data_IF_651051171698
#
_entry.id   IF_651051171698
#
_cell.length_a   1.000
_cell.length_b   1.000
_cell.length_c   1.000
_cell.angle_alpha   90.00
_cell.angle_beta   90.00
_cell.angle_gamma   90.00
#
_symmetry.space_group_name_H-M   'P 1'
#
loop_
_entity.id
_entity.type
_entity.pdbx_description
1 polymer ?
#
# COMPACT_ATOMS: atom_id res chain seq x y z
N UNK A 1 -4.76 -3.34 -50.81
CA UNK A 1 -4.25 -2.35 -49.59
C UNK A 1 -4.14 -3.40 -48.32
N UNK A 2 -3.20 -4.02 -48.08
CA UNK A 2 -2.32 -5.00 -47.33
C UNK A 2 -2.92 -5.29 -45.66
N UNK A 3 -2.66 -6.21 -45.06
CA UNK A 3 -2.93 -6.52 -43.85
C UNK A 3 -1.55 -5.82 -42.98
N UNK A 4 -0.63 -5.54 -44.02
CA UNK A 4 0.91 -5.41 -43.25
C UNK A 4 0.66 -3.72 -42.33
N UNK A 5 0.09 -3.10 -43.09
CA UNK A 5 0.13 -1.47 -42.76
C UNK A 5 -1.13 -1.50 -40.75
N UNK A 6 -1.51 -2.74 -40.38
CA UNK A 6 -1.82 -2.80 -39.67
C UNK A 6 -1.29 -2.69 -38.38
N UNK A 7 0.24 -3.58 -38.57
CA UNK A 7 0.60 -4.17 -37.45
C UNK A 7 1.82 -3.02 -37.07
N UNK A 8 2.11 -1.98 -37.47
CA UNK A 8 3.26 -0.97 -37.61
C UNK A 8 2.75 0.54 -37.29
N UNK A 9 1.30 0.22 -37.24
CA UNK A 9 0.91 2.27 -37.46
C UNK A 9 0.39 2.62 -36.36
N UNK A 10 0.37 1.86 -34.91
CA UNK A 10 0.02 2.52 -33.85
C UNK A 10 1.83 2.57 -32.43
N UNK A 11 2.64 2.89 -33.14
CA UNK A 11 3.81 2.80 -32.50
C UNK A 11 3.84 4.44 -32.24
N UNK A 12 3.67 4.98 -33.18
CA UNK A 12 3.72 6.63 -32.94
C UNK A 12 2.60 7.81 -32.20
N UNK A 13 1.68 6.87 -32.26
CA UNK A 13 0.41 7.26 -31.03
C UNK A 13 0.82 7.03 -29.95
N UNK A 14 1.49 5.98 -29.21
CA UNK A 14 1.81 5.45 -28.21
C UNK A 14 3.22 6.26 -27.34
N UNK A 15 4.41 6.59 -28.51
CA UNK A 15 5.16 7.27 -28.05
C UNK A 15 4.63 8.57 -27.69
N UNK A 16 4.01 9.35 -28.95
CA UNK A 16 3.06 11.10 -28.39
C UNK A 16 2.43 10.90 -26.73
N UNK A 17 1.46 9.68 -26.49
CA UNK A 17 1.09 9.40 -25.28
C UNK A 17 1.82 9.25 -24.32
N UNK A 18 3.21 9.06 -24.40
CA UNK A 18 4.51 8.55 -23.25
C UNK A 18 5.22 9.96 -23.30
N UNK A 19 5.11 10.53 -24.41
CA UNK A 19 5.87 11.95 -24.18
C UNK A 19 4.71 13.27 -23.67
N UNK A 20 3.35 12.91 -23.97
CA UNK A 20 2.63 13.93 -22.90
C UNK A 20 2.66 13.55 -21.15
N UNK A 21 2.53 12.36 -20.90
CA UNK A 21 2.60 12.01 -19.87
C UNK A 21 4.27 12.51 -18.97
N UNK A 22 5.40 12.45 -19.57
CA UNK A 22 6.00 12.65 -19.23
C UNK A 22 6.40 14.37 -19.15
N UNK A 23 5.81 15.08 -20.32
CA UNK A 23 5.88 16.97 -19.86
C UNK A 23 4.59 17.39 -19.25
N UNK A 24 3.28 16.27 -18.64
CA UNK A 24 2.46 16.47 -17.72
C UNK A 24 3.09 16.58 -16.01
N UNK A 25 4.04 14.95 -15.50
CA UNK A 25 4.72 14.96 -14.77
C UNK A 25 5.40 15.98 -14.35
N UNK A 26 6.58 16.58 -15.30
CA UNK A 26 7.61 17.80 -15.22
C UNK A 26 6.96 18.96 -14.55
N UNK A 27 5.78 19.40 -15.52
CA UNK A 27 5.07 20.14 -15.13
C UNK A 27 3.81 20.48 -13.55
N UNK A 28 3.98 19.19 -12.99
CA UNK A 28 3.67 19.67 -11.73
C UNK A 28 4.41 18.99 -10.69
N UNK A 29 5.80 18.69 -10.95
CA UNK A 29 7.07 19.14 -10.42
C UNK A 29 7.37 20.42 -10.07
N UNK A 30 7.50 20.69 -11.33
CA UNK A 30 8.03 22.30 -11.22
C UNK A 30 6.65 23.30 -10.54
N UNK A 31 5.67 23.09 -10.37
CA UNK A 31 4.11 23.53 -9.63
C UNK A 31 4.43 23.54 -8.39
N UNK A 32 4.82 22.39 -7.88
CA UNK A 32 5.64 21.94 -6.23
C UNK A 32 6.90 21.83 -5.86
N UNK A 33 7.68 22.40 -6.68
CA UNK A 33 8.90 22.99 -5.99
C UNK A 33 9.24 24.21 -5.70
N UNK A 34 7.99 25.34 -5.67
CA UNK A 34 7.88 25.98 -4.88
C UNK A 34 7.42 26.29 -3.63
N UNK A 35 6.84 25.49 -3.14
CA UNK A 35 5.61 25.13 -1.83
C UNK A 35 6.66 25.14 -0.55
N UNK A 36 7.94 24.80 -0.21
CA UNK A 36 9.04 24.52 0.61
C UNK A 36 9.59 25.80 0.94
N UNK A 37 9.06 26.49 1.64
CA UNK A 37 9.81 27.67 2.02
C UNK A 37 9.49 29.09 2.29
N UNK A 38 8.98 28.94 3.82
CA UNK A 38 9.38 29.50 5.01
C UNK A 38 9.29 29.18 6.35
N UNK A 39 10.39 29.26 6.62
CA UNK A 39 10.82 28.70 8.42
C UNK A 39 9.99 29.47 8.97
N UNK A 40 9.17 28.65 9.84
CA UNK A 40 8.36 29.15 10.80
C UNK A 40 9.79 29.68 12.13
N UNK A 41 10.16 30.94 12.68
CA UNK A 41 9.86 31.71 13.82
C UNK A 41 10.37 30.04 14.82
N UNK A 42 12.23 30.93 15.30
CA UNK A 42 12.41 30.50 16.61
C UNK A 42 12.02 31.02 17.85
N UNK A 43 11.51 30.09 18.79
CA UNK A 43 11.89 30.16 20.04
C UNK A 43 12.37 30.28 21.05
N UNK A 44 12.40 31.57 21.53
CA UNK A 44 14.20 31.90 22.77
C UNK A 44 13.20 31.17 23.51
N UNK A 45 14.46 29.97 23.91
CA UNK A 45 14.93 29.52 25.36
C UNK A 45 16.14 30.07 26.04
N UNK A 46 15.95 30.82 26.81
CA UNK A 46 17.25 31.30 27.36
C UNK A 46 18.05 30.17 28.41
N UNK A 47 19.16 30.50 27.88
CA UNK A 47 20.47 30.03 29.07
C UNK A 47 20.64 29.21 30.30
N UNK A 48 20.92 27.82 30.89
CA UNK A 48 21.94 27.79 31.70
C UNK A 48 23.54 27.18 31.54
N UNK A 49 23.93 27.59 31.82
CA UNK A 49 25.78 27.47 30.71
C UNK A 49 26.44 26.13 31.74
N UNK A 50 27.12 25.20 31.71
CA UNK A 50 28.39 25.13 32.54
C UNK A 50 29.55 24.42 31.47
N UNK A 51 30.93 24.67 31.70
CA UNK A 51 31.99 24.44 30.96
C UNK A 51 32.43 23.60 31.59
N UNK A 52 32.87 22.37 30.44
CA UNK A 52 34.42 21.89 30.84
C UNK A 52 35.18 21.54 29.54
N UNK A 53 35.99 21.94 28.31
CA UNK A 53 36.90 22.01 28.32
C UNK A 53 38.13 21.21 27.60
N UNK A 54 39.04 20.95 26.39
CA UNK A 54 40.18 20.43 26.53
C UNK A 54 39.88 19.10 25.43
N UNK A 55 40.74 18.79 24.38
CA UNK A 55 41.92 19.38 23.64
C UNK A 55 42.32 18.37 22.73
N UNK A 56 43.19 19.32 21.72
CA UNK A 56 43.91 18.70 20.64
C UNK A 56 43.64 17.91 19.68
N UNK A 57 43.82 18.23 18.27
CA UNK A 57 44.95 18.24 16.87
C UNK A 57 45.47 16.78 16.38
N UNK A 58 44.71 16.49 14.76
CA UNK A 58 46.11 17.47 13.95
C UNK A 58 46.25 17.11 12.74
N UNK A 59 46.33 18.12 11.78
CA UNK A 59 47.26 17.86 10.44
C UNK A 59 46.55 16.97 9.30
N UNK A 60 45.79 17.80 7.85
CA UNK A 60 46.41 18.15 6.94
C UNK A 60 47.48 17.06 6.11
N UNK A 61 48.04 16.98 4.82
CA UNK A 61 47.74 18.06 3.54
C UNK A 61 47.58 16.52 2.28
N UNK A 62 47.85 17.27 0.88
CA UNK A 62 46.75 17.01 0.17
C UNK A 62 47.78 15.90 -1.22
N UNK A 63 47.03 16.04 -2.49
CA UNK A 63 48.46 16.62 -3.92
C UNK A 63 47.16 15.74 -4.72
N UNK A 64 46.98 17.22 -5.77
CA UNK A 64 46.99 17.24 -7.57
C UNK A 64 45.82 17.23 -8.21
N UNK A 65 45.74 18.35 -9.24
CA UNK A 65 45.13 18.83 -10.45
C UNK A 65 45.25 17.81 -11.56
N UNK A 66 44.19 17.62 -12.42
CA UNK A 66 43.66 17.80 -13.61
C UNK A 66 44.39 17.17 -15.45
N UNK A 67 44.20 17.33 -16.30
CA UNK A 67 43.18 18.54 -16.98
C UNK A 67 42.46 17.36 -18.02
N UNK A 68 41.72 18.44 -18.59
CA UNK A 68 40.65 18.19 -19.66
C UNK A 68 40.63 17.31 -21.10
N UNK A 69 39.98 17.43 -21.89
CA UNK A 69 40.30 16.90 -23.29
C UNK A 69 38.93 17.31 -24.08
N UNK A 70 38.27 18.65 -24.68
CA UNK A 70 37.80 18.08 -26.09
C UNK A 70 36.11 17.33 -26.60
N UNK A 71 35.55 18.17 -26.77
CA UNK A 71 34.22 18.58 -27.79
C UNK A 71 34.87 18.62 -29.13
N UNK A 72 34.23 17.85 -29.94
CA UNK A 72 33.69 18.88 -31.32
C UNK A 72 31.66 18.89 -31.54
N UNK A 73 31.46 20.38 -31.56
CA UNK A 73 30.89 20.67 -32.86
C UNK A 73 30.27 20.27 -33.52
N UNK A 74 28.83 20.72 -34.05
CA UNK A 74 28.13 21.06 -35.45
C UNK A 74 27.42 19.71 -36.57
N UNK A 75 26.72 19.72 -36.30
CA UNK A 75 25.90 20.26 -38.24
C UNK A 75 24.50 20.29 -38.06
N UNK A 76 24.21 21.82 -38.56
CA UNK A 76 23.05 21.54 -39.07
C UNK A 76 22.47 21.61 -40.24
N UNK A 77 21.12 21.04 -40.04
CA UNK A 77 20.71 21.15 -41.58
C UNK A 77 18.77 21.91 -41.32
N UNK A 78 18.70 22.70 -42.22
CA UNK A 78 17.54 23.25 -42.40
C UNK A 78 16.53 22.79 -43.67
N UNK A 79 15.78 22.86 -43.88
CA UNK A 79 14.52 22.92 -44.98
C UNK A 79 13.01 23.30 -43.41
N UNK A 80 11.79 23.66 -44.36
CA UNK A 80 11.13 23.93 -44.89
C UNK A 80 10.28 22.77 -44.81
N UNK A 81 8.98 23.16 -45.18
CA UNK A 81 7.58 24.25 -45.81
C UNK A 81 6.77 24.25 -45.13
N UNK A 82 5.51 24.91 -44.51
CA UNK A 82 4.05 25.31 -44.76
C UNK A 82 3.30 24.10 -44.52
N UNK A 83 2.03 24.18 -43.54
CA UNK A 83 0.78 24.01 -44.46
C UNK A 83 -0.50 24.56 -42.84
N UNK A 84 -1.63 24.88 -43.54
CA UNK A 84 -2.39 25.93 -42.60
C UNK A 84 -3.22 25.66 -41.83
N UNK A 85 -3.68 25.50 -40.75
CA UNK A 85 -5.13 25.51 -39.93
C UNK A 85 -6.22 24.43 -40.13
N UNK A 86 -7.05 24.24 -39.05
CA UNK A 86 -8.08 25.67 -38.51
C UNK A 86 -8.12 25.18 -36.97
N UNK A 87 -8.37 26.21 -36.40
CA UNK A 87 -8.99 26.76 -35.20
C UNK A 87 -9.59 25.29 -34.37
N UNK A 88 -9.07 25.92 -32.72
CA UNK A 88 -9.64 25.06 -31.49
C UNK A 88 -11.24 25.73 -31.40
N UNK A 89 -12.07 24.93 -31.20
CA UNK A 89 -13.09 25.08 -30.43
C UNK A 89 -13.34 25.54 -28.69
N UNK A 90 -13.80 26.39 -28.03
CA UNK A 90 -13.82 26.85 -26.95
C UNK A 90 -14.83 26.18 -26.11
N UNK A 91 -14.22 25.01 -25.34
CA UNK A 91 -15.12 24.58 -24.14
C UNK A 91 -15.18 25.41 -23.23
N UNK A 92 -16.27 25.61 -22.66
CA UNK A 92 -16.50 26.78 -21.31
C UNK A 92 -16.27 25.39 -19.85
N UNK A 93 -15.46 26.39 -19.51
CA UNK A 93 -14.78 26.41 -17.98
C UNK A 93 -15.98 26.47 -17.20
N UNK A 94 -16.47 25.57 -16.30
CA UNK A 94 -17.83 25.85 -15.52
C UNK A 94 -17.08 25.72 -14.17
N UNK A 95 -17.03 27.07 -13.40
CA UNK A 95 -16.53 27.50 -12.18
C UNK A 95 -17.33 27.11 -10.99
N UNK A 96 -17.40 25.40 -10.16
CA UNK A 96 -17.80 25.43 -9.16
C UNK A 96 -17.49 25.45 -7.98
N UNK A 97 -17.97 26.82 -7.44
CA UNK A 97 -17.70 27.14 -6.10
C UNK A 97 -17.74 26.53 -4.98
N UNK A 98 -16.97 26.06 -4.05
CA UNK A 98 -16.66 24.96 -2.96
C UNK A 98 -16.91 25.98 -2.08
N UNK A 99 -17.89 25.66 -1.13
CA UNK A 99 -18.34 26.11 0.01
C UNK A 99 -17.56 25.90 1.06
N UNK A 100 -17.12 26.33 1.49
CA UNK A 100 -15.99 26.42 3.03
C UNK A 100 -16.99 26.03 4.68
N UNK A 101 -16.93 24.69 4.86
CA UNK A 101 -17.25 24.00 6.17
C UNK A 101 -16.72 23.95 7.36
N UNK A 102 -16.97 24.84 7.95
CA UNK A 102 -16.60 25.20 9.38
C UNK A 102 -16.33 23.84 10.10
N UNK A 103 -15.28 23.61 10.87
CA UNK A 103 -14.97 22.49 11.85
C UNK A 103 -15.92 22.15 12.98
N UNK A 104 -16.85 21.33 12.85
CA UNK A 104 -17.41 20.92 14.43
C UNK A 104 -15.96 20.85 15.18
N UNK A 105 -16.13 20.99 16.32
CA UNK A 105 -15.27 20.18 17.01
C UNK A 105 -15.98 18.86 18.07
N UNK A 106 -15.02 17.94 17.79
CA UNK A 106 -15.97 16.69 18.76
C UNK A 106 -15.34 16.91 19.99
N UNK A 107 -16.07 16.92 21.10
CA UNK A 107 -15.74 16.61 22.53
C UNK A 107 -15.67 14.94 22.77
N UNK A 108 -14.18 14.56 22.67
CA UNK A 108 -14.42 12.96 23.09
C UNK A 108 -14.32 13.09 24.46
N UNK A 109 -15.87 12.58 25.22
CA UNK A 109 -15.29 12.17 26.36
C UNK A 109 -14.48 11.49 27.03
N UNK A 110 -13.68 12.01 28.39
CA UNK A 110 -12.68 11.07 28.95
C UNK A 110 -13.46 9.85 29.37
N UNK A 111 -13.80 8.62 28.72
CA UNK A 111 -14.48 7.14 29.45
C UNK A 111 -13.31 6.67 30.24
N UNK A 112 -13.33 6.11 31.06
CA UNK A 112 -12.07 5.71 31.66
C UNK A 112 -11.92 4.31 31.23
N UNK A 113 -10.50 3.84 31.15
CA UNK A 113 -10.04 2.83 30.01
C UNK A 113 -9.85 1.71 31.10
N UNK A 114 -11.10 0.46 30.80
CA UNK A 114 -10.96 -0.79 32.15
C UNK A 114 -9.85 -1.43 32.17
N UNK A 115 -9.28 -1.72 33.55
CA UNK A 115 -8.53 -2.29 33.86
C UNK A 115 -7.89 -3.30 33.10
N UNK A 116 -6.41 -3.69 32.67
CA UNK A 116 -6.13 -4.88 31.32
C UNK A 116 -6.12 -6.00 32.54
N UNK A 117 -6.75 -6.75 32.34
CA UNK A 117 -6.49 -8.63 32.88
C UNK A 117 -4.86 -9.02 32.62
N UNK A 118 -4.31 -8.95 33.86
CA UNK A 118 -2.90 -9.78 33.25
C UNK A 118 -3.28 -10.93 33.53
N UNK A 119 -2.51 -11.91 32.57
CA UNK A 119 -2.36 -13.64 33.29
C UNK A 119 -1.40 -13.94 33.56
N UNK A 120 -1.43 -14.65 34.41
CA UNK A 120 -0.23 -15.21 34.29
C UNK A 120 0.37 -16.36 33.62
N UNK A 121 1.72 -16.44 33.46
CA UNK A 121 2.49 -17.23 32.51
C UNK A 121 2.09 -18.41 33.03
N UNK A 122 1.52 -19.44 32.10
CA UNK A 122 1.99 -20.95 32.19
C UNK A 122 3.09 -21.48 32.20
N UNK A 123 3.74 -22.08 33.44
CA UNK A 123 4.60 -22.79 33.58
C UNK A 123 5.31 -23.97 33.41
N UNK A 124 5.45 -24.54 32.37
CA UNK A 124 5.39 -26.05 32.39
C UNK A 124 5.41 -26.77 31.06
N UNK A 125 6.03 -25.60 29.65
CA UNK A 125 5.48 -26.46 28.46
C UNK A 125 6.64 -27.14 28.43
N UNK A 126 6.66 -28.75 27.91
CA UNK A 126 7.40 -29.46 27.72
C UNK A 126 7.86 -29.23 26.40
N UNK A 127 9.18 -29.62 25.29
CA UNK A 127 9.72 -29.48 24.27
C UNK A 127 9.02 -29.94 23.34
N UNK A 128 8.97 -29.62 22.08
CA UNK A 128 7.96 -29.41 20.95
C UNK A 128 8.11 -31.18 20.50
N UNK A 129 7.74 -32.05 20.53
CA UNK A 129 8.00 -33.41 19.22
C UNK A 129 7.00 -32.89 17.92
N UNK A 130 7.27 -33.22 17.17
CA UNK A 130 6.35 -32.93 15.74
C UNK A 130 5.33 -33.29 15.70
N UNK A 131 3.94 -32.19 15.14
CA UNK A 131 2.56 -32.15 15.10
C UNK A 131 2.46 -33.61 14.80
N UNK A 132 2.14 -34.00 15.74
CA UNK A 132 0.13 -35.27 15.65
C UNK A 132 -0.33 -34.05 15.99
N UNK A 133 -1.39 -34.00 14.80
CA UNK A 133 -2.78 -33.23 14.69
C UNK A 133 -3.32 -33.86 16.32
N UNK A 134 -4.13 -33.05 16.97
CA UNK A 134 -4.80 -33.58 18.08
C UNK A 134 -5.57 -34.75 18.24
N UNK A 135 -5.09 -35.77 18.39
CA UNK A 135 -5.48 -37.05 18.61
C UNK A 135 -5.38 -37.60 20.02
N UNK A 136 -5.15 -36.78 20.97
CA UNK A 136 -5.34 -37.21 22.55
C UNK A 136 -5.68 -35.83 22.92
N UNK A 137 -6.39 -34.82 22.80
CA UNK A 137 -7.40 -34.46 23.57
C UNK A 137 -8.01 -35.51 24.27
N UNK A 138 -7.73 -35.49 25.59
CA UNK A 138 -8.47 -36.54 26.56
C UNK A 138 -9.86 -36.23 26.19
N UNK A 139 -10.74 -37.50 26.07
CA UNK A 139 -12.27 -37.04 26.02
C UNK A 139 -13.26 -36.37 27.00
N UNK A 140 -13.04 -35.19 27.07
CA UNK A 140 -13.34 -34.20 27.35
C UNK A 140 -14.87 -33.75 26.35
N UNK A 141 -15.86 -32.74 27.11
CA UNK A 141 -16.92 -32.42 26.38
C UNK A 141 -16.18 -31.71 25.14
N UNK A 142 -16.94 -32.13 23.82
CA UNK A 142 -16.43 -31.09 22.58
C UNK A 142 -17.54 -30.11 22.69
N UNK A 143 -17.15 -29.21 22.39
CA UNK A 143 -17.98 -27.93 21.54
C UNK A 143 -18.69 -28.22 20.31
N UNK A 144 -19.97 -28.87 19.79
CA UNK A 144 -20.46 -29.01 18.60
C UNK A 144 -19.60 -27.78 17.60
N UNK A 145 -20.27 -27.88 16.72
CA UNK A 145 -20.30 -26.97 15.41
C UNK A 145 -21.18 -26.63 15.68
N UNK A 146 -21.01 -25.16 15.34
CA UNK A 146 -22.00 -23.58 15.21
C UNK A 146 -22.03 -23.09 14.67
N UNK A 147 -22.96 -22.11 13.99
CA UNK A 147 -22.84 -20.80 13.36
C UNK A 147 -22.71 -19.67 14.39
N UNK A 148 -21.89 -18.72 14.25
CA UNK A 148 -22.19 -17.56 15.21
C UNK A 148 -22.39 -16.52 13.99
N UNK A 149 -23.62 -15.57 14.06
CA UNK A 149 -23.96 -14.15 13.49
C UNK A 149 -23.42 -13.17 13.81
N UNK A 150 -22.69 -12.37 13.30
CA UNK A 150 -22.30 -11.16 13.47
C UNK A 150 -22.07 -9.68 12.60
N UNK A 151 -22.54 -8.71 13.38
CA UNK A 151 -22.31 -7.23 12.87
C UNK A 151 -21.39 -6.69 12.99
N UNK A 152 -20.94 -5.86 11.72
CA UNK A 152 -19.92 -5.20 12.13
C UNK A 152 -20.07 -3.92 10.65
N UNK A 153 -19.37 -2.43 11.99
CA UNK A 153 -19.51 -1.37 11.61
C UNK A 153 -18.05 -0.98 11.48
N UNK A 154 -17.39 -0.56 10.71
CA UNK A 154 -16.43 -0.26 10.10
C UNK A 154 -16.00 1.11 9.36
N UNK A 155 -15.69 2.12 10.40
CA UNK A 155 -15.36 3.59 9.78
C UNK A 155 -13.40 3.56 9.90
N UNK A 156 -12.95 3.79 8.74
CA UNK A 156 -11.51 3.99 8.63
C UNK A 156 -11.05 5.22 8.00
N UNK A 157 -9.85 5.68 9.02
CA UNK A 157 -9.56 7.10 8.43
C UNK A 157 -8.35 6.67 7.88
N UNK A 158 -8.28 7.28 6.82
CA UNK A 158 -7.24 7.08 6.10
C UNK A 158 -6.31 8.02 5.93
N UNK A 159 -4.98 7.73 5.96
CA UNK A 159 -4.21 9.06 5.60
C UNK A 159 -4.10 9.91 4.73
N UNK A 160 -3.59 11.26 4.73
CA UNK A 160 -3.29 11.87 3.34
C UNK A 160 -2.07 11.28 2.78
N UNK A 161 -2.25 11.02 1.73
CA UNK A 161 -1.31 10.19 0.62
C UNK A 161 -1.07 10.80 -0.74
N UNK A 162 0.04 10.29 -1.28
CA UNK A 162 -0.13 11.28 -2.62
C UNK A 162 0.07 10.31 -3.64
N UNK A 163 -0.78 9.90 -4.55
CA UNK A 163 -1.31 9.02 -5.63
C UNK A 163 0.03 8.12 -6.02
N UNK A 164 -0.32 6.61 -5.91
CA UNK A 164 0.91 6.03 -5.98
C UNK A 164 1.57 6.08 -7.26
N UNK A 165 1.30 6.60 -8.21
CA UNK A 165 2.38 6.49 -9.28
C UNK A 165 3.51 7.68 -9.53
N UNK A 166 3.47 8.86 -8.34
CA UNK A 166 4.33 9.44 -8.06
C UNK A 166 5.17 9.17 -6.81
N UNK A 167 5.05 7.92 -6.30
CA UNK A 167 5.62 6.77 -4.81
C UNK A 167 7.35 6.58 -5.67
N UNK A 168 8.21 7.22 -5.33
CA UNK A 168 9.65 6.65 -5.64
C UNK A 168 9.28 5.24 -5.83
N UNK A 169 8.68 4.62 -5.05
CA UNK A 169 9.24 2.59 -5.04
C UNK A 169 8.15 2.01 -5.85
N UNK A 170 7.27 2.67 -6.59
CA UNK A 170 5.99 2.22 -7.21
C UNK A 170 6.75 1.08 -8.28
N UNK A 171 7.94 1.51 -8.56
CA UNK A 171 8.60 0.34 -10.02
C UNK A 171 8.65 -0.80 -9.19
N UNK A 172 9.27 -0.80 -7.76
CA UNK A 172 9.08 -2.22 -7.09
C UNK A 172 7.89 -2.93 -7.25
N UNK A 173 6.40 -2.64 -6.98
CA UNK A 173 5.43 -3.17 -7.38
C UNK A 173 5.12 -3.44 -8.64
N UNK A 174 5.75 -2.53 -9.59
CA UNK A 174 5.27 -3.42 -11.09
C UNK A 174 6.39 -4.39 -11.31
N UNK A 175 7.55 -4.05 -11.04
CA UNK A 175 9.10 -5.31 -11.19
C UNK A 175 8.42 -6.61 -10.72
N UNK A 176 7.83 -6.62 -8.66
CA UNK A 176 7.18 -8.09 -8.40
C UNK A 176 6.25 -8.10 -9.40
N UNK A 177 4.87 -7.60 -9.69
CA UNK A 177 3.87 -8.06 -10.57
C UNK A 177 4.25 -8.85 -12.18
N UNK A 178 5.29 -8.05 -12.38
CA UNK A 178 6.05 -8.74 -13.77
C UNK A 178 6.55 -9.66 -13.78
N UNK A 179 7.32 -10.10 -12.41
CA UNK A 179 8.07 -11.30 -12.08
C UNK A 179 7.41 -12.65 -12.24
N UNK A 180 6.07 -12.49 -11.15
CA UNK A 180 4.96 -12.99 -10.81
C UNK A 180 4.56 -13.44 -11.97
N UNK A 181 4.08 -12.60 -13.16
CA UNK A 181 3.45 -12.59 -14.44
C UNK A 181 4.68 -13.97 -15.17
N UNK A 182 5.58 -13.77 -15.53
CA UNK A 182 6.78 -14.62 -16.01
C UNK A 182 6.65 -15.72 -15.48
N UNK A 183 6.62 -16.05 -13.94
CA UNK A 183 6.94 -17.08 -13.05
C UNK A 183 5.72 -18.08 -13.62
N UNK A 184 4.51 -17.47 -14.07
CA UNK A 184 3.24 -18.49 -14.14
C UNK A 184 2.50 -18.51 -12.35
N UNK A 185 2.80 -17.45 -11.69
CA UNK A 185 2.21 -17.08 -10.12
C UNK A 185 1.14 -16.09 -10.25
N UNK A 186 0.58 -15.23 -11.42
CA UNK A 186 0.20 -14.89 -11.67
C UNK A 186 -1.59 -15.15 -11.24
N UNK A 187 -1.84 -15.63 -10.56
CA UNK A 187 -3.38 -16.30 -9.56
C UNK A 187 -3.35 -16.33 -8.24
N UNK A 188 -4.78 -16.03 -8.06
CA UNK A 188 -5.18 -15.88 -6.78
C UNK A 188 -4.55 -16.50 -6.12
N UNK A 189 -3.66 -16.27 -4.61
CA UNK A 189 -2.73 -17.46 -4.01
C UNK A 189 -3.53 -18.22 -3.02
N UNK A 190 -5.17 -17.60 -2.97
CA UNK A 190 -6.00 -18.46 -1.90
C UNK A 190 -6.33 -20.06 -3.04
N UNK A 191 -6.63 -19.49 -4.43
CA UNK A 191 -6.53 -20.68 -5.17
C UNK A 191 -8.04 -21.90 -4.69
N UNK A 192 -9.03 -21.13 -4.52
CA UNK A 192 -9.73 -22.48 -3.89
C UNK A 192 -11.28 -21.59 -4.74
N UNK A 193 -12.59 -22.47 -4.47
CA UNK A 193 -13.83 -22.72 -5.00
C UNK A 193 -14.52 -21.12 -5.26
N UNK A 194 -14.22 -20.27 -4.40
CA UNK A 194 -13.97 -18.67 -4.09
C UNK A 194 -13.83 -18.12 -5.33
N UNK A 195 -12.58 -18.19 -5.67
CA UNK A 195 -12.18 -17.64 -7.09
C UNK A 195 -12.91 -17.04 -7.65
N UNK A 196 -12.75 -15.59 -7.89
CA UNK A 196 -14.02 -15.05 -8.90
C UNK A 196 -13.01 -13.78 -9.39
N UNK A 197 -13.02 -13.38 -10.88
CA UNK A 197 -12.25 -11.89 -11.44
C UNK A 197 -10.68 -12.11 -11.44
N UNK A 198 -10.55 -10.85 -12.31
CA UNK A 198 -9.02 -11.05 -12.75
C UNK A 198 -7.79 -10.91 -11.20
N UNK A 199 -6.59 -11.01 -11.46
CA UNK A 199 -5.86 -11.47 -10.67
C UNK A 199 -5.09 -10.17 -10.04
N UNK A 200 -5.05 -9.79 -9.09
CA UNK A 200 -4.47 -8.32 -8.59
C UNK A 200 -3.44 -8.45 -7.64
N UNK A 201 -2.80 -6.96 -7.54
CA UNK A 201 -1.76 -7.54 -6.28
C UNK A 201 -2.05 -6.74 -5.50
N UNK A 202 -1.69 -7.20 -3.77
CA UNK A 202 -2.32 -6.60 -2.63
C UNK A 202 -1.24 -6.35 -1.80
N UNK A 203 -1.28 -5.40 -0.93
CA UNK A 203 -0.59 -5.30 0.09
C UNK A 203 -0.72 -5.97 1.44
N UNK A 204 -0.13 -7.14 1.68
CA UNK A 204 -0.65 -8.32 2.84
C UNK A 204 -0.45 -6.99 4.45
N UNK A 205 0.06 -6.74 4.88
CA UNK A 205 0.69 -6.71 5.89
C UNK A 205 0.00 -4.83 6.14
N UNK A 206 0.87 -4.33 5.33
CA UNK A 206 0.60 -2.84 5.43
C UNK A 206 0.04 -2.25 4.26
N UNK A 207 -1.11 -1.50 4.06
CA UNK A 207 -1.43 -1.42 2.91
C UNK A 207 -0.77 0.17 2.27
N UNK A 208 -0.71 0.92 1.30
CA UNK A 208 0.19 1.68 0.91
C UNK A 208 -0.74 3.33 1.58
N UNK A 209 -1.86 3.07 1.42
CA UNK A 209 -2.90 4.56 1.84
C UNK A 209 -2.37 4.38 3.44
N UNK A 210 -1.75 3.81 3.83
CA UNK A 210 -1.95 3.81 5.66
C UNK A 210 -0.56 3.67 5.88
N UNK A 211 0.71 3.86 4.96
CA UNK A 211 2.31 3.72 5.09
C UNK A 211 2.78 4.93 6.09
N UNK A 212 2.11 5.93 5.54
CA UNK A 212 2.84 6.77 6.39
C UNK A 212 2.37 7.15 7.93
N UNK A 213 1.40 6.63 8.37
CA UNK A 213 1.18 6.82 10.01
C UNK A 213 1.22 4.86 10.52
N UNK A 214 2.00 4.45 10.06
CA UNK A 214 2.98 3.12 10.52
C UNK A 214 4.05 3.16 10.65
N UNK A 215 4.31 3.09 12.34
CA UNK A 215 6.00 2.67 13.00
C UNK A 215 6.63 1.44 12.82
N UNK A 216 7.61 1.81 11.47
CA UNK A 216 8.01 0.83 11.32
C UNK A 216 9.37 -0.23 11.99
N UNK A 217 9.22 0.18 13.22
CA UNK A 217 10.08 -0.57 14.28
C UNK A 217 9.03 -1.28 14.72
N UNK A 218 7.72 -1.32 15.10
CA UNK A 218 6.88 -2.23 15.62
C UNK A 218 6.57 -3.47 14.73
N UNK A 219 6.70 -3.45 13.17
CA UNK A 219 6.36 -4.04 11.73
C UNK A 219 7.78 -4.94 11.99
N UNK A 220 8.95 -4.12 12.29
CA UNK A 220 10.38 -5.03 12.21
C UNK A 220 10.05 -6.42 13.70
N UNK A 221 9.54 -5.70 14.89
CA UNK A 221 9.44 -6.17 16.08
C UNK A 221 8.26 -7.53 15.92
N UNK A 222 7.58 -7.20 14.95
CA UNK A 222 6.24 -7.92 14.97
C UNK A 222 6.69 -9.29 13.69
N UNK A 223 7.46 -8.73 12.63
CA UNK A 223 7.46 -9.72 11.65
C UNK A 223 8.97 -10.51 11.08
N UNK A 224 9.44 -10.14 12.69
CA UNK A 224 10.66 -10.63 12.50
C UNK A 224 12.09 -10.05 11.11
N UNK A 225 11.21 -8.47 10.92
CA UNK A 225 12.30 -8.00 9.81
C UNK A 225 13.11 -6.81 10.63
N UNK A 226 14.29 -6.17 10.04
CA UNK A 226 15.29 -5.28 10.07
C UNK A 226 14.74 -4.44 9.06
N UNK A 227 15.09 -2.91 9.38
CA UNK A 227 14.99 -1.59 8.64
C UNK A 227 16.04 -0.95 9.37
N UNK A 228 17.21 -0.57 8.37
CA UNK A 228 18.15 0.11 8.86
C UNK A 228 17.71 2.23 9.09
N UNK A 229 16.34 2.33 8.09
CA UNK A 229 15.79 3.64 7.98
C UNK A 229 14.40 3.61 7.74
N UNK A 230 13.99 4.83 7.43
CA UNK A 230 12.23 4.87 6.71
C UNK A 230 12.21 4.34 5.30
N UNK A 231 13.31 4.95 4.78
CA UNK A 231 13.51 4.52 3.09
C UNK A 231 13.56 2.94 2.92
N UNK A 232 14.18 2.49 3.85
CA UNK A 232 13.90 0.98 3.32
C UNK A 232 12.87 0.04 4.03
N UNK A 233 12.18 0.86 4.79
CA UNK A 233 10.91 0.45 4.80
C UNK A 233 9.85 0.79 3.95
N UNK A 234 9.66 1.73 3.36
CA UNK A 234 8.89 1.90 2.25
C UNK A 234 9.38 1.38 1.04
N UNK A 235 10.82 0.74 0.37
CA UNK A 235 10.75 0.22 0.08
C UNK A 235 10.65 -1.21 -0.07
N UNK A 236 10.42 -1.74 1.38
CA UNK A 236 9.52 -3.36 1.87
C UNK A 236 8.51 -3.24 1.67
N UNK A 237 7.63 -2.31 2.07
CA UNK A 237 6.35 -2.05 2.03
C UNK A 237 5.73 -2.42 0.37
N UNK A 238 6.56 -1.96 -0.57
CA UNK A 238 6.13 -2.33 -2.10
C UNK A 238 6.94 -3.50 -2.79
N UNK A 239 7.70 -3.91 -1.80
CA UNK A 239 8.55 -5.54 -2.56
C UNK A 239 7.19 -6.85 -2.09
N UNK A 240 8.08 -7.72 -2.72
CA UNK A 240 7.26 -9.04 -2.29
C UNK A 240 7.23 -9.58 -1.19
N UNK A 241 7.46 -8.90 0.04
CA UNK A 241 7.77 -9.34 0.91
C UNK A 241 6.50 -8.88 1.88
N UNK A 242 5.60 -7.84 1.10
CA UNK A 242 4.72 -7.33 1.81
C UNK A 242 3.34 -7.54 0.73
N UNK A 243 3.49 -7.80 -0.44
CA UNK A 243 2.79 -8.30 -1.33
C UNK A 243 2.27 -9.31 -1.71
N UNK A 244 1.02 -9.78 -2.02
CA UNK A 244 0.35 -11.29 -2.86
C UNK A 244 -0.47 -11.26 -3.64
N UNK A 245 -0.75 -12.02 -4.34
CA UNK A 245 -1.81 -12.04 -5.94
C UNK A 245 -3.21 -12.06 -5.58
N UNK A 246 -4.21 -11.58 -5.34
CA UNK A 246 -5.67 -11.90 -5.11
C UNK A 246 -6.43 -12.07 -6.01
N UNK A 247 -7.30 -12.69 -6.54
CA UNK A 247 -8.72 -12.24 -7.62
C UNK A 247 -9.39 -11.67 -6.90
N UNK A 248 -10.10 -10.58 -7.87
CA UNK A 248 -10.90 -9.62 -7.34
C UNK A 248 -12.24 -9.79 -6.37
N UNK A 249 -12.47 -11.22 -6.40
CA UNK A 249 -13.29 -11.51 -5.60
C UNK A 249 -12.53 -11.28 -3.72
N UNK A 250 -11.37 -12.56 -3.89
CA UNK A 250 -10.73 -12.24 -2.37
C UNK A 250 -9.78 -11.02 -2.23
N UNK A 251 -9.77 -9.98 -3.16
CA UNK A 251 -9.55 -8.64 -3.04
C UNK A 251 -10.11 -7.54 -2.32
N UNK A 252 -11.36 -7.57 -3.24
CA UNK A 252 -12.47 -6.57 -2.98
C UNK A 252 -14.19 -6.75 -2.47
N UNK A 253 -14.20 -8.24 -2.75
CA UNK A 253 -15.89 -8.16 -2.63
C UNK A 253 -16.20 -8.84 -1.15
N UNK A 254 -17.10 -9.50 -0.94
CA UNK A 254 -17.69 -9.79 0.35
C UNK A 254 -16.35 -10.88 0.59
N UNK A 255 -15.67 -11.48 -0.05
CA UNK A 255 -14.88 -12.93 0.52
C UNK A 255 -13.49 -12.17 0.59
N UNK A 256 -13.48 -10.49 0.70
CA UNK A 256 -12.16 -9.94 0.60
C UNK A 256 -11.58 -10.50 1.48
N UNK A 257 -10.10 -9.29 1.48
CA UNK A 257 -9.24 -9.16 2.84
C UNK A 257 -9.60 -7.57 3.14
N UNK A 258 -10.09 -6.76 2.45
CA UNK A 258 -10.56 -5.75 3.03
C UNK A 258 -12.40 -5.86 3.67
N UNK A 259 -12.61 -6.58 3.69
CA UNK A 259 -13.85 -6.51 3.67
C UNK A 259 -14.45 -7.35 5.30
N UNK A 260 -13.34 -8.89 5.42
CA UNK A 260 -13.06 -10.12 6.67
C UNK A 260 -12.11 -9.15 7.55
N UNK A 261 -13.19 -9.40 8.53
CA UNK A 261 -11.66 -9.18 9.93
C UNK A 261 -10.50 -10.09 10.11
N UNK A 262 -9.50 -9.70 10.32
CA UNK A 262 -8.98 -10.05 10.01
C UNK A 262 -8.14 -11.86 10.38
N UNK A 263 -8.49 -12.33 11.90
CA UNK A 263 -8.83 -13.27 12.48
C UNK A 263 -9.70 -14.60 11.60
N UNK A 264 -10.93 -13.72 10.62
CA UNK A 264 -11.62 -15.03 9.90
C UNK A 264 -10.66 -15.12 8.66
N UNK A 265 -10.04 -13.95 8.34
CA UNK A 265 -9.28 -13.70 6.89
C UNK A 265 -8.13 -14.84 7.16
N UNK A 266 -7.82 -14.82 8.31
CA UNK A 266 -6.38 -15.57 8.28
C UNK A 266 -7.09 -17.14 7.92
N UNK A 267 -8.27 -17.79 8.39
CA UNK A 267 -8.70 -18.71 8.59
C UNK A 267 -9.36 -19.42 7.18
N UNK A 268 -9.70 -17.62 6.63
CA UNK A 268 -9.87 -17.90 5.02
C UNK A 268 -8.92 -18.45 4.13
N UNK A 269 -7.66 -17.35 4.30
CA UNK A 269 -6.20 -17.61 3.90
C UNK A 269 -5.89 -18.87 3.72
N UNK A 270 -6.10 -19.97 4.41
CA UNK A 270 -5.46 -21.18 4.83
C UNK A 270 -6.41 -22.54 4.61
N UNK A 271 -7.61 -22.18 4.11
CA UNK A 271 -8.75 -23.17 4.35
C UNK A 271 -8.12 -24.06 3.45
N UNK A 272 -8.97 -25.21 3.43
CA UNK A 272 -8.67 -26.65 2.87
C UNK A 272 -9.80 -26.65 1.88
N UNK A 273 -9.39 -26.61 0.63
CA UNK A 273 -10.00 -26.58 -0.45
C UNK A 273 -11.15 -27.97 -0.38
N UNK A 274 -12.36 -27.66 -0.63
CA UNK A 274 -13.81 -28.34 -0.75
C UNK A 274 -14.35 -27.70 1.27
N UNK A 275 -13.65 -27.61 2.01
CA UNK A 275 -14.39 -27.23 3.25
C UNK A 275 -15.25 -25.57 3.06
N UNK A 276 -16.30 -25.38 3.94
CA UNK A 276 -17.24 -24.33 4.16
C UNK A 276 -16.16 -22.92 4.75
N UNK A 277 -16.56 -22.40 4.10
CA UNK A 277 -15.43 -20.59 3.91
C UNK A 277 -15.93 -20.52 5.58
N UNK A 278 -14.42 -19.86 6.32
CA UNK A 278 -14.43 -19.64 8.04
C UNK A 278 -15.78 -18.64 7.75
N UNK A 279 -15.91 -17.62 7.33
CA UNK A 279 -17.10 -16.85 7.16
C UNK A 279 -17.60 -16.53 5.79
N UNK A 280 -18.73 -16.39 5.93
CA UNK A 280 -19.40 -16.17 4.82
C UNK A 280 -20.68 -14.87 5.15
N UNK A 281 -20.71 -13.92 3.98
CA UNK A 281 -21.66 -13.00 4.07
C UNK A 281 -22.97 -13.29 4.13
N UNK A 282 -24.13 -13.12 4.55
CA UNK A 282 -25.72 -13.55 4.88
C UNK A 282 -26.05 -11.79 4.65
N UNK A 283 -27.07 -11.34 3.61
CA UNK A 283 -27.96 -10.08 3.21
C UNK A 283 -28.66 -10.29 4.74
N UNK A 284 -29.22 -9.28 5.14
CA UNK A 284 -30.30 -8.90 6.21
C UNK A 284 -31.42 -9.91 5.59
N UNK A 285 -31.67 -9.77 3.96
CA UNK A 285 -32.79 -10.64 3.84
C UNK A 285 -32.72 -11.97 3.83
N UNK A 286 -31.38 -12.46 3.92
CA UNK A 286 -31.07 -14.20 4.37
C UNK A 286 -31.43 -14.51 5.69
N UNK A 287 -30.50 -13.99 5.95
CA UNK A 287 -30.57 -13.54 7.62
C UNK A 287 -32.35 -13.74 8.08
N UNK A 288 -32.67 -12.70 7.32
CA UNK A 288 -34.41 -12.87 8.09
C UNK A 288 -34.96 -14.44 7.55
N UNK A 289 -34.68 -14.21 6.60
CA UNK A 289 -35.26 -15.69 5.97
C UNK A 289 -35.33 -17.27 6.92
N UNK A 290 -33.81 -17.51 7.44
CA UNK A 290 -33.41 -18.50 8.26
C UNK A 290 -34.33 -18.40 9.39
N UNK A 291 -34.27 -17.04 9.99
CA UNK A 291 -34.76 -17.03 11.28
C UNK A 291 -36.06 -17.13 11.20
N UNK A 292 -37.15 -16.86 10.53
CA UNK A 292 -38.69 -17.59 10.14
C UNK A 292 -38.59 -18.51 10.26
N UNK A 293 -37.42 -19.57 9.36
CA UNK A 293 -37.47 -21.04 8.82
C UNK A 293 -37.45 -21.60 10.46
N UNK A 294 -36.05 -21.00 10.81
CA UNK A 294 -36.40 -21.84 12.29
C UNK A 294 -37.44 -21.65 13.84
N UNK A 295 -38.32 -20.92 13.20
CA UNK A 295 -39.48 -20.25 14.27
C UNK A 295 -40.70 -21.26 14.14
N UNK A 296 -40.63 -21.44 12.82
CA UNK A 296 -41.85 -22.59 12.16
C UNK A 296 -41.51 -24.12 12.58
#
# INVERSE_FOLDING_TARGET
MGLFDKLFGDDDTKEHEEEARRKAAEAYAQKHAHAEGEPEHEHEHAHTATKTAAKKTSAAEPVEKAPAEKAPAKKAAAKKTEAAEPAPAKKAAAKKTAAKAEPHAHEHGDDPVPAQRTYEPLSGAPAAHAHTHVHDVAEGPVTAAHDQMMTIHVETHVPDHAPREDDPHYHLFEQAKARLKRQGLWKCIIADELCGGEPELHHTYIEFSQINEVDPKKVQESLGLHFENDEEFQQWAESPGNLEVLCANHHRTHYGIHVIPGPLWEALRFRMVGTKAAAEFVTAGEASKEAKEEAN
#
